data_IF_294005295890
#
_entry.id   IF_294005295890
#
_cell.length_a   1.000
_cell.length_b   1.000
_cell.length_c   1.000
_cell.angle_alpha   90.00
_cell.angle_beta   90.00
_cell.angle_gamma   90.00
#
_symmetry.space_group_name_H-M   'P 1'
#
loop_
_entity.id
_entity.type
_entity.pdbx_description
1 polymer ?
#
# COMPACT_ATOMS: atom_id res chain seq x y z
N UNK A 1 17.71 -5.43 25.46
CA UNK A 1 18.09 -4.67 24.24
C UNK A 1 16.74 -4.44 23.37
N UNK A 2 16.73 -3.48 22.72
CA UNK A 2 15.50 -2.54 22.08
C UNK A 2 16.14 -3.22 20.87
N UNK A 3 15.31 -4.09 20.23
CA UNK A 3 14.82 -4.59 19.16
C UNK A 3 16.01 -3.51 17.98
N UNK A 4 16.11 -4.06 16.76
CA UNK A 4 16.59 -3.41 15.30
C UNK A 4 15.23 -2.43 15.07
N UNK A 5 14.80 -1.76 15.01
CA UNK A 5 13.63 -0.85 14.09
C UNK A 5 12.65 -2.48 13.18
N UNK A 6 13.51 -2.77 12.67
CA UNK A 6 13.21 -3.89 11.45
C UNK A 6 12.66 -5.18 12.31
N UNK A 7 12.97 -5.38 13.03
CA UNK A 7 12.89 -7.00 14.18
C UNK A 7 11.52 -6.51 14.70
N UNK A 8 11.42 -5.03 15.59
CA UNK A 8 10.25 -4.74 16.11
C UNK A 8 8.81 -4.82 15.16
N UNK A 9 9.11 -3.96 14.00
CA UNK A 9 8.32 -3.95 12.86
C UNK A 9 8.16 -5.80 12.33
N UNK A 10 9.50 -6.68 11.98
CA UNK A 10 8.46 -8.06 11.80
C UNK A 10 7.33 -8.44 12.54
N UNK A 11 8.39 -8.06 14.16
CA UNK A 11 7.54 -8.94 15.42
C UNK A 11 6.45 -8.73 15.59
N UNK A 12 6.19 -7.41 15.61
CA UNK A 12 4.36 -6.79 15.55
C UNK A 12 3.40 -7.27 14.44
N UNK A 13 4.34 -7.48 12.96
CA UNK A 13 3.45 -8.44 12.16
C UNK A 13 3.00 -10.36 12.48
N UNK A 14 4.36 -10.66 12.68
CA UNK A 14 4.06 -12.02 13.17
C UNK A 14 2.90 -12.37 14.84
N UNK A 15 3.27 -10.89 15.99
CA UNK A 15 2.33 -11.10 16.63
C UNK A 15 0.76 -10.79 15.79
N UNK A 16 0.77 -9.94 15.34
CA UNK A 16 -0.60 -9.30 14.74
C UNK A 16 -1.45 -10.59 13.99
N UNK A 17 -0.64 -11.18 13.17
CA UNK A 17 -1.08 -12.56 11.98
C UNK A 17 -1.76 -13.49 13.22
N UNK A 18 -0.50 -13.97 14.28
CA UNK A 18 -1.00 -15.04 15.09
C UNK A 18 -2.25 -14.87 16.00
N UNK A 19 -2.90 -13.32 15.84
CA UNK A 19 -3.65 -12.72 16.40
C UNK A 19 -3.68 -12.58 18.30
N UNK A 20 -2.33 -12.09 18.66
CA UNK A 20 -1.69 -11.93 19.59
C UNK A 20 -1.65 -10.69 19.81
N UNK A 21 -2.58 -9.97 20.60
CA UNK A 21 -3.35 -8.22 20.54
C UNK A 21 -2.40 -7.97 21.59
N UNK A 22 -2.38 -8.70 22.15
CA UNK A 22 -1.36 -8.00 23.74
C UNK A 22 -0.37 -8.33 23.67
N UNK A 23 0.60 -8.96 22.85
CA UNK A 23 2.11 -8.64 21.99
C UNK A 23 1.98 -7.81 20.94
N UNK A 24 1.36 -7.13 20.58
CA UNK A 24 0.78 -6.38 19.58
C UNK A 24 0.84 -4.68 20.61
N UNK A 25 -0.05 -4.57 21.58
CA UNK A 25 0.32 -3.58 22.45
C UNK A 25 1.39 -3.58 23.59
N UNK A 26 2.15 -4.28 23.31
CA UNK A 26 3.63 -4.50 24.14
C UNK A 26 4.49 -3.91 22.83
N UNK A 27 4.17 -3.63 21.83
CA UNK A 27 5.28 -3.53 21.35
C UNK A 27 5.46 -1.66 20.55
N UNK A 28 4.22 -1.43 20.94
CA UNK A 28 3.63 0.24 20.61
C UNK A 28 3.81 0.97 21.65
N UNK A 29 4.33 2.27 21.38
CA UNK A 29 4.23 3.26 22.45
C UNK A 29 3.13 3.71 23.34
N UNK A 30 2.92 3.64 24.49
CA UNK A 30 1.32 4.54 24.74
C UNK A 30 0.86 6.25 24.17
N UNK A 31 2.28 6.76 23.33
CA UNK A 31 2.12 7.90 22.52
C UNK A 31 1.84 7.97 20.79
N UNK A 32 1.56 6.55 20.70
CA UNK A 32 1.37 6.21 19.39
C UNK A 32 0.41 7.16 18.40
N UNK A 33 0.84 7.63 17.37
CA UNK A 33 -0.14 7.95 16.55
C UNK A 33 -0.13 7.18 15.31
N UNK A 34 -0.99 6.61 14.75
CA UNK A 34 -1.50 6.39 13.44
C UNK A 34 -2.32 7.03 12.06
N UNK A 35 -1.11 6.84 11.25
CA UNK A 35 -1.81 7.85 9.92
C UNK A 35 -2.32 6.76 8.99
N UNK A 36 -3.49 6.54 8.71
CA UNK A 36 -3.79 5.69 8.12
C UNK A 36 -4.45 6.19 6.20
N UNK A 37 -3.67 6.03 5.50
CA UNK A 37 -4.77 6.64 4.21
C UNK A 37 -5.31 6.67 3.87
N UNK A 38 -6.31 7.94 3.00
CA UNK A 38 -7.86 6.94 2.67
C UNK A 38 -7.69 5.68 1.70
N UNK A 39 -8.64 4.85 2.14
CA UNK A 39 -9.03 3.62 1.11
C UNK A 39 -7.64 2.58 1.00
N UNK A 40 -7.06 2.58 1.90
CA UNK A 40 -6.14 0.99 2.31
C UNK A 40 -6.92 -0.08 3.07
N UNK A 41 -6.49 -0.02 4.33
CA UNK A 41 -7.18 -1.27 5.23
C UNK A 41 -8.55 -1.03 5.46
N UNK A 42 -8.67 -0.09 6.32
CA UNK A 42 -9.97 0.27 7.08
C UNK A 42 -10.77 1.80 6.64
N UNK A 43 -11.43 2.01 5.44
CA UNK A 43 -12.22 3.23 5.21
C UNK A 43 -12.69 4.09 6.25
N UNK A 44 -13.36 3.07 7.14
CA UNK A 44 -13.68 3.85 8.45
C UNK A 44 -12.51 4.66 9.49
N UNK A 45 -11.35 3.95 9.30
CA UNK A 45 -9.88 4.50 10.22
C UNK A 45 -9.81 5.37 9.40
N UNK A 46 -9.64 5.78 8.20
CA UNK A 46 -9.13 6.93 7.55
C UNK A 46 -8.76 8.33 8.27
N UNK A 47 -7.22 8.54 8.54
CA UNK A 47 -7.06 10.26 9.03
C UNK A 47 -5.65 9.45 10.03
N UNK A 48 -6.01 10.25 11.27
CA UNK A 48 -4.93 10.36 12.45
C UNK A 48 -5.77 9.77 13.55
N UNK A 49 -5.30 8.87 14.18
CA UNK A 49 -5.70 7.60 15.13
C UNK A 49 -4.62 8.06 15.96
N UNK A 50 -4.75 8.27 17.79
CA UNK A 50 -4.04 8.68 18.51
C UNK A 50 -4.50 7.61 20.10
N UNK A 51 -2.82 7.41 20.37
CA UNK A 51 -3.54 6.20 21.43
C UNK A 51 -3.29 4.96 21.72
N UNK A 52 -2.88 4.18 22.25
CA UNK A 52 -2.79 2.61 22.10
C UNK A 52 -3.91 1.58 22.35
N UNK A 53 -5.43 2.08 22.71
CA UNK A 53 -6.54 1.42 22.41
C UNK A 53 -7.42 1.35 21.52
N UNK A 54 -7.31 3.07 20.60
CA UNK A 54 -7.77 3.16 19.56
C UNK A 54 -7.21 2.54 18.66
N UNK A 55 -5.98 2.73 18.83
CA UNK A 55 -4.96 1.94 17.58
C UNK A 55 -5.13 0.65 17.38
N UNK A 56 -5.98 0.02 18.63
CA UNK A 56 -5.57 -1.41 18.71
C UNK A 56 -7.00 -2.25 18.19
N UNK A 57 -7.97 -1.09 18.45
CA UNK A 57 -9.21 -1.24 17.73
C UNK A 57 -9.30 -1.30 16.13
N UNK A 58 -8.57 -0.39 15.63
CA UNK A 58 -8.22 -0.50 13.88
C UNK A 58 -8.01 -1.93 13.56
N UNK A 59 -6.80 -2.34 14.63
CA UNK A 59 -6.36 -3.57 14.27
C UNK A 59 -7.54 -4.87 14.41
N UNK A 60 -8.15 -4.53 15.45
CA UNK A 60 -8.95 -5.73 15.89
C UNK A 60 -10.44 -5.78 14.68
N UNK A 61 -10.85 -4.62 14.15
CA UNK A 61 -11.73 -4.01 13.00
C UNK A 61 -11.05 -5.23 11.70
N UNK A 62 -10.05 -4.64 11.77
CA UNK A 62 -9.37 -5.58 9.97
C UNK A 62 -9.35 -6.73 10.33
N UNK A 63 -9.66 -7.51 11.23
CA UNK A 63 -9.12 -8.86 11.67
C UNK A 63 -11.05 -9.49 10.98
N UNK A 64 -12.04 -9.00 11.72
CA UNK A 64 -13.25 -9.05 11.84
C UNK A 64 -13.97 -8.46 10.09
N UNK A 65 -12.82 -8.25 9.51
CA UNK A 65 -13.48 -7.64 7.84
C UNK A 65 -13.25 -8.39 6.90
N UNK A 66 -11.67 -9.59 7.13
CA UNK A 66 -11.15 -10.31 6.14
C UNK A 66 -12.51 -11.62 6.47
N UNK A 67 -13.67 -11.75 6.80
CA UNK A 67 -14.32 -13.06 6.05
C UNK A 67 -16.04 -12.14 5.47
N UNK A 68 -16.32 -11.55 5.14
CA UNK A 68 -17.59 -10.72 5.18
C UNK A 68 -17.76 -10.74 3.31
N UNK A 69 -16.97 -10.65 2.86
CA UNK A 69 -16.82 -10.55 1.16
C UNK A 69 -17.15 -12.21 0.17
N UNK A 70 -17.59 -13.05 1.27
CA UNK A 70 -17.40 -14.66 0.31
C UNK A 70 -18.84 -15.17 1.03
N UNK A 71 -19.74 -14.50 0.53
CA UNK A 71 -20.91 -14.75 0.91
C UNK A 71 -22.34 -13.92 0.27
N UNK A 72 -22.38 -13.80 -1.14
CA UNK A 72 -23.18 -13.65 -2.08
C UNK A 72 -23.11 -13.83 -3.40
N UNK A 73 -22.87 -15.05 -3.59
CA UNK A 73 -23.08 -16.09 -5.01
C UNK A 73 -24.58 -16.42 -4.45
N UNK A 74 -25.65 -15.62 -4.18
CA UNK A 74 -27.20 -16.08 -4.73
C UNK A 74 -27.22 -17.02 -6.19
N UNK A 75 -28.01 -18.31 -5.66
CA UNK A 75 -28.03 -19.31 -7.01
C UNK A 75 -29.04 -18.79 -8.00
N UNK A 76 -28.59 -18.73 -9.20
CA UNK A 76 -29.53 -18.47 -10.00
C UNK A 76 -28.96 -19.40 -11.11
N UNK A 77 -29.87 -20.59 -11.14
CA UNK A 77 -29.53 -21.56 -12.38
C UNK A 77 -30.72 -21.09 -13.40
N UNK A 78 -30.01 -20.69 -14.22
CA UNK A 78 -30.99 -20.98 -15.89
C UNK A 78 -30.05 -20.93 -17.36
N UNK A 79 -29.47 -21.88 -18.11
CA UNK A 79 -29.07 -21.99 -19.28
C UNK A 79 -29.18 -21.05 -20.49
N UNK A 80 -28.20 -20.19 -21.15
CA UNK A 80 -28.17 -19.86 -22.68
C UNK A 80 -27.35 -19.54 -22.97
N UNK A 81 -26.47 -20.19 -23.63
CA UNK A 81 -25.24 -19.48 -25.01
C UNK A 81 -25.35 -18.42 -24.95
N UNK A 82 -24.22 -17.69 -25.38
CA UNK A 82 -23.57 -16.29 -25.40
C UNK A 82 -22.54 -16.04 -25.23
N UNK A 83 -21.35 -16.00 -26.41
CA UNK A 83 -20.06 -16.04 -26.51
C UNK A 83 -20.55 -14.43 -26.41
N UNK A 84 -19.70 -13.58 -25.54
CA UNK A 84 -18.95 -12.57 -25.53
C UNK A 84 -17.71 -12.10 -24.65
N UNK A 85 -16.87 -12.02 -25.92
CA UNK A 85 -15.82 -11.19 -25.93
C UNK A 85 -15.37 -10.35 -24.61
N UNK A 86 -14.27 -11.08 -24.62
CA UNK A 86 -13.07 -10.56 -23.52
C UNK A 86 -12.65 -9.46 -24.52
N UNK A 87 -12.89 -8.20 -24.16
CA UNK A 87 -12.42 -6.66 -24.47
C UNK A 87 -11.36 -6.27 -24.06
N UNK A 88 -9.87 -6.93 -23.76
CA UNK A 88 -8.64 -6.54 -23.47
C UNK A 88 -8.45 -5.25 -23.11
N UNK A 89 -8.40 -5.02 -21.62
CA UNK A 89 -8.41 -3.36 -21.50
C UNK A 89 -6.60 -3.10 -22.15
N UNK A 90 -6.83 -1.80 -23.39
CA UNK A 90 -5.66 -1.61 -24.21
C UNK A 90 -4.93 -0.96 -23.03
N UNK A 91 -3.69 -1.45 -22.88
CA UNK A 91 -1.73 -0.70 -22.28
C UNK A 91 -2.40 0.62 -22.71
N UNK A 92 -2.14 1.84 -21.82
CA UNK A 92 -1.21 2.88 -22.61
C UNK A 92 0.10 2.75 -22.89
N UNK A 93 0.42 3.15 -24.40
CA UNK A 93 1.95 2.96 -24.65
C UNK A 93 2.69 3.51 -24.14
N UNK A 94 3.94 3.34 -24.02
CA UNK A 94 5.18 3.62 -23.00
C UNK A 94 5.51 5.45 -23.82
N UNK A 95 4.77 6.22 -23.05
CA UNK A 95 5.01 8.05 -23.43
C UNK A 95 6.86 7.68 -23.40
N UNK A 96 7.47 7.66 -24.80
CA UNK A 96 8.50 7.83 -24.62
C UNK A 96 9.39 9.66 -24.27
N UNK A 97 10.34 8.92 -22.82
CA UNK A 97 10.99 9.62 -22.54
C UNK A 97 11.54 11.34 -23.68
N UNK A 98 11.29 12.09 -23.36
CA UNK A 98 12.08 13.56 -24.79
C UNK A 98 13.79 13.57 -24.05
N UNK A 99 14.28 12.90 -25.67
CA UNK A 99 15.53 12.73 -25.45
C UNK A 99 16.41 13.99 -25.03
N UNK A 100 17.45 13.82 -24.12
CA UNK A 100 18.47 14.84 -24.14
C UNK A 100 18.93 15.43 -25.58
N UNK A 101 19.00 17.02 -25.53
CA UNK A 101 19.50 17.45 -26.35
C UNK A 101 20.95 17.37 -25.69
N UNK A 102 21.19 16.61 -27.32
CA UNK A 102 22.84 16.21 -27.41
C UNK A 102 23.68 17.71 -27.19
N UNK A 103 24.69 17.73 -26.24
CA UNK A 103 25.36 19.29 -26.30
C UNK A 103 26.42 19.42 -27.03
N UNK A 104 26.62 20.17 -27.96
CA UNK A 104 27.38 21.15 -28.88
C UNK A 104 28.41 21.05 -29.06
N UNK A 105 29.43 20.30 -29.11
CA UNK A 105 30.77 20.62 -28.61
C UNK A 105 30.78 21.86 -29.91
N UNK A 106 30.98 23.30 -29.67
CA UNK A 106 31.69 24.29 -30.12
C UNK A 106 33.45 24.42 -29.34
N UNK A 107 34.50 23.35 -30.73
CA UNK A 107 35.35 23.87 -30.90
C UNK A 107 35.51 25.42 -30.25
N UNK A 108 36.52 25.90 -29.76
CA UNK A 108 37.01 27.09 -29.73
C UNK A 108 38.59 27.34 -30.24
N UNK A 109 38.31 27.78 -31.18
CA UNK A 109 39.81 27.93 -32.29
C UNK A 109 40.40 29.10 -31.50
N UNK A 110 41.38 28.74 -31.20
CA UNK A 110 42.71 30.06 -30.33
C UNK A 110 42.99 31.42 -31.33
N UNK A 111 42.83 32.31 -30.37
CA UNK A 111 43.53 33.41 -31.45
C UNK A 111 43.97 34.76 -30.19
N UNK A 112 45.24 34.69 -29.65
CA UNK A 112 45.84 35.23 -29.16
C UNK A 112 47.17 35.60 -29.60
N UNK A 113 47.14 37.07 -30.34
CA UNK A 113 48.06 38.25 -30.29
C UNK A 113 48.68 38.84 -29.41
N UNK A 114 50.14 38.69 -29.64
CA UNK A 114 50.56 40.13 -29.17
C UNK A 114 52.49 39.46 -29.46
#
# INVERSE_FOLDING_TARGET
MAASDVEAVRELYEAFNAGNLDRVRELFSDDIVWEEPKGYFVTEAAGTTRGIDEVLAIFESTRGSGTASRRRRKSSTTPATGSSSWSEPSAPAPTAAPRSPARSSTSGTSRTGS
#
